data_IF_400183953852
#
_entry.id   IF_400183953852
#
_cell.length_a   1.000
_cell.length_b   1.000
_cell.length_c   1.000
_cell.angle_alpha   90.00
_cell.angle_beta   90.00
_cell.angle_gamma   90.00
#
_symmetry.space_group_name_H-M   'P 1'
#
loop_
_entity.id
_entity.type
_entity.pdbx_description
1 polymer ?
#
# COMPACT_ATOMS: atom_id res chain seq x y z
N UNK A 1 3.55 -5.42 2.36
CA UNK A 1 2.57 -4.36 3.62
C UNK A 1 4.20 -3.31 3.29
N UNK A 2 3.61 -2.24 2.88
CA UNK A 2 4.75 -0.98 3.00
C UNK A 2 4.86 -0.26 4.34
N UNK A 3 6.15 -0.45 5.45
CA UNK A 3 5.66 -0.21 6.58
C UNK A 3 7.02 0.81 6.84
N UNK A 4 7.56 1.34 5.83
CA UNK A 4 9.52 2.03 6.08
C UNK A 4 8.97 3.53 6.39
N UNK A 5 8.19 3.80 5.95
CA UNK A 5 7.10 5.35 6.30
C UNK A 5 7.93 5.82 8.07
N UNK A 6 8.21 7.28 7.76
CA UNK A 6 8.85 8.38 9.10
C UNK A 6 7.66 8.32 9.71
N UNK A 7 6.37 8.50 9.41
CA UNK A 7 4.82 8.89 10.01
C UNK A 7 5.17 10.29 10.64
N UNK A 8 5.21 11.46 9.51
CA UNK A 8 5.53 12.90 10.17
C UNK A 8 4.43 13.19 11.27
N UNK A 9 3.44 12.66 10.30
CA UNK A 9 2.26 13.72 11.14
C UNK A 9 1.95 12.91 12.21
N UNK A 10 2.11 11.81 12.62
CA UNK A 10 1.85 11.41 13.84
C UNK A 10 3.31 11.77 15.14
N UNK A 11 3.89 12.26 14.77
CA UNK A 11 5.68 12.71 14.88
C UNK A 11 5.95 11.46 15.72
N UNK A 12 6.17 10.46 14.90
CA UNK A 12 6.38 8.98 15.45
C UNK A 12 8.02 8.97 15.57
N UNK A 13 8.24 9.66 16.92
CA UNK A 13 10.13 9.23 17.23
C UNK A 13 10.68 7.67 18.18
N UNK A 14 10.14 7.18 18.42
CA UNK A 14 10.41 5.97 19.25
C UNK A 14 10.02 4.30 18.17
N UNK A 15 9.06 4.47 17.74
CA UNK A 15 8.38 3.63 16.92
C UNK A 15 8.28 3.89 15.60
N UNK A 16 8.31 3.02 14.61
CA UNK A 16 7.45 3.05 12.93
C UNK A 16 5.66 3.21 13.59
N UNK A 17 5.11 4.31 12.52
CA UNK A 17 3.77 4.00 13.14
C UNK A 17 2.81 3.20 13.06
N UNK A 18 2.93 2.17 12.07
CA UNK A 18 2.39 0.95 12.07
C UNK A 18 2.41 -0.20 13.29
N UNK A 19 3.39 0.33 14.04
CA UNK A 19 4.03 -0.64 15.68
C UNK A 19 3.45 0.25 16.35
N UNK A 20 2.41 1.55 16.40
CA UNK A 20 1.61 1.86 17.12
C UNK A 20 0.68 0.54 17.02
N UNK A 21 -0.33 0.43 19.21
CA UNK A 21 -0.98 -0.69 19.35
C UNK A 21 -2.71 0.17 18.83
N UNK A 22 -3.21 -0.90 18.36
CA UNK A 22 -4.89 -0.36 18.16
C UNK A 22 -5.71 -1.99 18.97
N UNK A 23 -6.60 -1.47 19.80
CA UNK A 23 -6.80 -3.04 20.64
C UNK A 23 -6.12 -3.54 21.61
N UNK A 24 -5.06 -3.21 21.63
CA UNK A 24 -3.86 -3.73 22.46
C UNK A 24 -2.67 -4.73 21.75
N UNK A 25 -2.77 -4.79 20.05
CA UNK A 25 -2.02 -5.22 19.43
C UNK A 25 -1.08 -3.81 18.47
N UNK A 26 0.08 -4.14 17.97
CA UNK A 26 0.49 -3.53 16.79
C UNK A 26 -0.65 -3.08 15.60
N UNK A 27 -0.87 -2.13 15.00
CA UNK A 27 -1.62 -1.96 13.88
C UNK A 27 -1.16 -2.98 12.59
N UNK A 28 -0.21 -3.10 12.20
CA UNK A 28 0.49 -4.37 11.60
C UNK A 28 0.25 -5.24 11.76
N UNK A 29 0.03 -5.64 13.03
CA UNK A 29 -0.42 -7.33 13.12
C UNK A 29 -1.86 -7.98 13.03
N UNK A 30 -2.41 -6.42 13.10
CA UNK A 30 -4.07 -7.09 12.07
C UNK A 30 -3.93 -6.73 10.96
N UNK A 31 -3.41 -6.38 10.05
CA UNK A 31 -3.26 -6.63 8.90
C UNK A 31 -2.85 -7.87 8.49
N UNK A 32 -1.71 -7.93 9.02
CA UNK A 32 -0.66 -9.36 8.55
C UNK A 32 -1.56 -10.66 9.22
N UNK A 33 -2.54 -10.68 10.45
CA UNK A 33 -3.89 -11.61 10.43
C UNK A 33 -4.87 -11.57 9.49
N UNK A 34 -5.45 -10.57 9.39
CA UNK A 34 -6.19 -10.61 7.98
C UNK A 34 -5.77 -11.26 6.75
N UNK A 35 -4.88 -11.17 6.27
CA UNK A 35 -4.07 -11.47 5.29
C UNK A 35 -3.98 -12.90 5.58
N UNK A 36 -2.97 -13.13 6.63
CA UNK A 36 -3.33 -14.88 6.53
C UNK A 36 -4.78 -15.56 6.76
N UNK A 37 -6.10 -15.00 7.30
CA UNK A 37 -6.94 -15.07 6.99
C UNK A 37 -7.50 -15.42 6.13
N UNK A 38 -7.11 -14.33 5.05
CA UNK A 38 -7.48 -14.04 3.66
C UNK A 38 -7.06 -15.52 2.27
N UNK A 39 -5.73 -15.91 3.83
CA UNK A 39 -5.14 -17.43 2.81
C UNK A 39 -3.66 -16.80 2.16
N UNK A 40 -3.54 -15.60 2.34
CA UNK A 40 -2.25 -15.05 2.00
C UNK A 40 -1.20 -15.97 2.47
N UNK A 41 -0.31 -16.74 1.97
CA UNK A 41 0.77 -17.38 2.69
C UNK A 41 2.25 -16.71 2.43
N UNK A 42 2.32 -15.98 1.66
CA UNK A 42 3.79 -15.27 1.05
C UNK A 42 3.15 -13.69 1.89
N UNK A 43 3.93 -12.68 2.90
CA UNK A 43 3.48 -11.56 3.30
C UNK A 43 5.28 -11.06 3.32
N UNK A 44 5.29 -9.95 2.99
CA UNK A 44 6.67 -9.34 3.03
C UNK A 44 6.27 -7.75 3.61
N UNK A 45 7.31 -8.23 4.68
CA UNK A 45 6.86 -6.21 4.78
C UNK A 45 8.77 -5.14 4.65
N UNK A 46 7.82 -4.75 3.69
CA UNK A 46 8.71 -3.32 3.32
C UNK A 46 9.38 -2.66 4.45
N UNK A 47 10.38 -2.64 5.27
CA UNK A 47 10.69 -1.68 7.02
C UNK A 47 11.97 -0.75 6.31
N UNK A 48 11.21 0.53 6.97
CA UNK A 48 12.55 0.93 6.99
C UNK A 48 13.23 2.09 8.34
N UNK A 49 12.05 3.48 8.61
CA UNK A 49 12.89 4.13 9.56
C UNK A 49 11.78 3.20 10.55
N UNK A 50 12.40 3.27 11.46
CA UNK A 50 12.11 2.27 12.97
C UNK A 50 12.24 0.90 12.89
N UNK A 51 12.92 0.18 11.33
CA UNK A 51 12.61 -1.34 11.14
C UNK A 51 12.29 -2.25 12.53
N UNK A 52 13.19 -1.58 13.11
CA UNK A 52 13.36 -3.38 14.57
C UNK A 52 11.98 -2.91 15.31
N UNK A 53 11.37 -1.73 15.62
CA UNK A 53 9.63 -2.09 16.09
C UNK A 53 9.10 -2.69 15.09
N UNK A 54 9.30 -2.68 13.86
CA UNK A 54 8.34 -3.65 12.97
C UNK A 54 8.41 -4.97 13.00
N UNK A 55 9.68 -5.20 13.41
CA UNK A 55 10.36 -6.82 13.55
C UNK A 55 9.88 -7.20 14.94
N UNK A 56 9.84 -6.46 15.83
CA UNK A 56 9.14 -6.97 16.97
C UNK A 56 7.80 -6.93 17.44
N UNK A 57 6.90 -6.25 16.23
CA UNK A 57 5.42 -6.15 16.39
C UNK A 57 5.40 -7.56 15.27
N UNK A 58 6.02 -8.27 14.91
CA UNK A 58 5.23 -9.11 13.62
C UNK A 58 6.52 -10.91 14.11
N UNK A 59 7.73 -10.31 14.56
CA UNK A 59 8.33 -11.55 14.78
C UNK A 59 8.91 -12.32 13.51
N UNK A 60 8.24 -13.66 13.49
CA UNK A 60 8.84 -14.45 12.23
C UNK A 60 7.62 -14.51 11.31
N UNK A 61 6.90 -13.87 11.27
CA UNK A 61 5.38 -14.16 11.19
C UNK A 61 5.56 -13.65 9.12
N UNK A 62 6.15 -12.73 8.98
CA UNK A 62 6.57 -12.03 7.91
C UNK A 62 8.09 -12.60 7.46
N UNK A 63 8.34 -11.84 5.45
CA UNK A 63 9.79 -11.88 5.51
C UNK A 63 9.91 -10.06 5.56
N UNK A 64 11.23 -9.88 5.96
CA UNK A 64 11.61 -8.18 5.72
C UNK A 64 12.12 -7.97 4.79
N UNK A 65 12.21 -6.58 4.02
CA UNK A 65 13.12 -6.40 2.89
C UNK A 65 13.34 -5.06 3.71
N UNK A 66 14.56 -3.74 3.70
CA UNK A 66 14.68 -2.56 3.97
C UNK A 66 14.62 -2.07 2.80
N UNK A 67 13.73 -1.00 3.06
CA UNK A 67 13.93 0.32 1.93
C UNK A 67 15.22 1.27 1.75
N UNK A 68 16.09 1.09 1.40
CA UNK A 68 17.24 1.89 2.18
C UNK A 68 16.86 3.29 1.29
N UNK A 69 16.48 3.76 0.50
CA UNK A 69 15.91 5.02 0.29
C UNK A 69 15.04 5.11 0.05
N UNK A 70 14.22 6.48 0.65
CA UNK A 70 12.82 6.04 0.83
C UNK A 70 12.07 7.41 -0.19
N UNK A 71 12.39 6.93 -1.69
CA UNK A 71 11.90 7.45 -2.84
C UNK A 71 10.40 7.59 -2.90
N UNK A 72 9.81 7.38 -2.12
CA UNK A 72 8.22 6.86 -2.09
C UNK A 72 7.65 5.71 -2.04
N UNK A 73 6.27 5.56 -2.08
CA UNK A 73 5.82 4.59 -1.83
C UNK A 73 5.28 3.36 -2.78
N UNK A 74 5.56 4.12 -4.07
CA UNK A 74 5.60 3.95 -5.82
C UNK A 74 7.09 2.89 -5.76
N UNK A 75 7.99 3.18 -5.36
CA UNK A 75 9.41 2.54 -4.61
C UNK A 75 9.75 1.29 -4.14
N UNK A 76 8.95 1.38 -2.93
CA UNK A 76 8.83 0.28 -1.96
C UNK A 76 8.84 -1.01 -2.49
N UNK A 77 7.73 -1.24 -3.11
CA UNK A 77 7.56 -2.54 -3.62
C UNK A 77 8.55 -3.14 -4.52
N UNK A 78 9.46 -2.79 -5.10
CA UNK A 78 11.13 -2.92 -6.02
C UNK A 78 11.41 -3.80 -4.85
N UNK A 79 12.31 -3.57 -4.18
CA UNK A 79 12.47 -4.10 -2.82
C UNK A 79 12.34 -5.34 -2.08
N UNK A 80 10.72 -5.63 -2.66
CA UNK A 80 10.55 -6.95 -2.39
C UNK A 80 10.32 -8.07 -3.59
N UNK A 81 10.87 -7.40 -4.47
CA UNK A 81 10.63 -8.46 -6.03
C UNK A 81 11.33 -9.22 -5.56
N UNK A 82 12.90 -9.14 -5.44
CA UNK A 82 13.93 -10.64 -5.49
C UNK A 82 13.22 -11.66 -3.86
N UNK A 83 12.29 -11.35 -3.33
CA UNK A 83 11.37 -12.03 -2.38
C UNK A 83 10.61 -13.10 -3.00
N UNK A 84 9.85 -12.24 -4.14
CA UNK A 84 8.39 -12.58 -4.60
C UNK A 84 8.83 -14.12 -5.42
N UNK A 85 7.91 -15.18 -5.29
CA UNK A 85 8.13 -15.93 -6.12
C UNK A 85 7.84 -16.00 -7.70
N UNK A 86 8.61 -16.31 -8.62
CA UNK A 86 8.00 -16.92 -10.21
C UNK A 86 7.04 -17.27 -10.24
N UNK A 87 6.19 -18.13 -9.68
CA UNK A 87 5.07 -18.62 -9.50
C UNK A 87 3.95 -17.60 -9.09
N UNK A 88 4.25 -16.63 -8.55
CA UNK A 88 3.08 -15.48 -8.36
C UNK A 88 2.54 -15.12 -9.32
N UNK A 89 1.29 -15.00 -9.27
CA UNK A 89 0.65 -14.36 -10.30
C UNK A 89 -0.48 -12.67 -9.75
N UNK A 90 -0.58 -12.71 -8.77
CA UNK A 90 -1.02 -11.43 -8.27
C UNK A 90 -0.39 -10.93 -7.07
N UNK A 91 -0.23 -9.43 -6.93
CA UNK A 91 0.57 -8.97 -6.02
C UNK A 91 0.09 -7.80 -5.05
N UNK A 92 -0.35 -7.72 -3.77
CA UNK A 92 -1.05 -7.58 -2.95
C UNK A 92 -0.04 -6.24 -2.24
N UNK A 93 -0.69 -4.98 -2.65
CA UNK A 93 0.35 -3.84 -1.74
C UNK A 93 -0.50 -3.20 -0.98
N UNK A 94 -0.41 -3.18 0.14
CA UNK A 94 -1.11 -2.32 1.60
C UNK A 94 0.04 -1.56 2.34
N UNK A 95 -0.79 -0.35 3.17
CA UNK A 95 0.26 0.44 3.96
C UNK A 95 -0.48 -0.27 5.37
N UNK A 96 0.82 -0.61 5.86
CA UNK A 96 0.37 -1.16 7.40
C UNK A 96 -0.28 -0.26 8.43
N UNK A 97 -0.85 0.86 8.51
CA UNK A 97 -1.54 1.31 9.36
C UNK A 97 -3.13 1.14 8.94
N UNK A 98 -3.39 1.30 7.58
CA UNK A 98 -4.57 2.12 6.81
C UNK A 98 -5.07 0.27 7.13
N UNK A 99 -4.41 -0.52 6.62
CA UNK A 99 -4.88 -1.90 6.24
C UNK A 99 -5.60 -2.91 7.66
N UNK A 100 -4.75 -2.35 8.58
CA UNK A 100 -5.43 -2.83 9.60
C UNK A 100 -7.11 -2.88 9.77
N UNK A 101 -7.57 -2.32 9.23
CA UNK A 101 -9.17 -1.90 9.08
C UNK A 101 -9.68 -2.73 8.20
N UNK A 102 -9.05 -3.39 7.17
CA UNK A 102 -9.41 -4.54 5.56
C UNK A 102 -10.13 -5.61 6.41
N UNK A 103 -10.90 -5.93 6.18
CA UNK A 103 -11.25 -7.03 6.52
C UNK A 103 -11.08 -8.06 5.66
N UNK A 104 -10.81 -9.68 5.86
CA UNK A 104 -9.98 -10.95 5.46
C UNK A 104 -10.59 -10.91 3.99
N UNK A 105 -12.32 -10.80 3.66
CA UNK A 105 -13.05 -10.72 2.10
C UNK A 105 -12.40 -10.10 1.37
N UNK A 106 -12.12 -8.82 1.89
CA UNK A 106 -11.20 -7.85 0.94
C UNK A 106 -10.15 -7.98 0.33
N UNK A 107 -9.34 -8.67 0.56
CA UNK A 107 -8.19 -8.87 0.13
C UNK A 107 -8.24 -10.26 -0.58
N UNK A 108 -9.38 -11.35 -0.62
CA UNK A 108 -9.78 -11.88 -1.13
C UNK A 108 -10.53 -11.77 -2.55
N UNK A 109 -11.49 -10.53 -2.39
CA UNK A 109 -12.57 -9.74 -3.34
C UNK A 109 -11.19 -9.21 -4.46
N UNK A 110 -9.84 -8.65 -4.00
CA UNK A 110 -9.16 -7.78 -4.56
C UNK A 110 -8.62 -9.26 -5.76
N UNK A 111 -7.91 -9.96 -5.19
CA UNK A 111 -7.16 -10.87 -5.80
C UNK A 111 -8.71 -11.66 -7.38
N UNK A 112 -9.60 -12.20 -6.61
CA UNK A 112 -10.77 -12.72 -7.40
C UNK A 112 -11.16 -11.89 -8.21
N UNK A 113 -11.31 -10.42 -8.06
CA UNK A 113 -11.77 -9.23 -9.38
C UNK A 113 -10.31 -8.65 -10.38
N UNK A 114 -9.08 -8.50 -9.52
CA UNK A 114 -8.41 -8.83 -10.51
C UNK A 114 -7.74 -9.81 -11.73
N UNK A 115 -8.11 -11.32 -11.31
CA UNK A 115 -8.11 -12.29 -12.21
C UNK A 115 -9.13 -12.55 -12.67
N UNK A 116 -10.49 -11.99 -12.64
CA UNK A 116 -11.33 -12.22 -13.30
C UNK A 116 -11.33 -10.76 -14.90
N UNK A 117 -11.36 -9.81 -14.17
CA UNK A 117 -11.37 -8.73 -15.05
C UNK A 117 -9.99 -8.59 -16.06
N UNK A 118 -9.01 -9.70 -15.47
CA UNK A 118 -7.31 -9.69 -16.70
C UNK A 118 -6.66 -8.15 -16.78
N UNK A 119 -6.93 -7.22 -15.65
CA UNK A 119 -6.38 -6.15 -15.80
C UNK A 119 -4.78 -6.29 -14.90
N UNK A 120 -4.31 -5.85 -15.63
CA UNK A 120 -2.75 -5.68 -14.97
C UNK A 120 -2.63 -4.79 -13.43
N UNK A 121 -3.67 -3.32 -13.32
CA UNK A 121 -3.87 -3.18 -12.25
C UNK A 121 -5.26 -2.63 -11.67
N UNK A 122 -5.07 -3.60 -10.06
CA UNK A 122 -6.78 -3.16 -9.77
C UNK A 122 -6.43 -2.55 -8.73
N UNK A 123 -7.03 -1.26 -7.99
CA UNK A 123 -6.73 -0.61 -6.90
C UNK A 123 -8.33 -0.08 -6.56
N UNK A 124 -8.16 -0.31 -5.23
CA UNK A 124 -9.63 0.08 -4.02
C UNK A 124 -9.39 1.98 -4.34
N UNK A 125 -10.69 2.14 -4.33
CA UNK A 125 -10.74 3.78 -4.13
C UNK A 125 -12.29 3.94 -3.19
N UNK A 126 -12.06 5.16 -2.38
CA UNK A 126 -13.54 5.33 -1.63
C UNK A 126 -13.98 6.46 -1.82
N UNK A 127 -15.15 7.02 -1.84
CA UNK A 127 -15.46 8.13 -1.34
C UNK A 127 -15.74 8.78 -0.25
N UNK A 128 -14.73 9.61 0.29
CA UNK A 128 -14.84 10.84 0.88
C UNK A 128 -15.35 11.74 1.19
N UNK A 129 -15.87 12.30 2.73
CA UNK A 129 -16.64 13.87 2.70
C UNK A 129 -15.21 14.82 2.73
N UNK A 130 -14.67 14.54 3.62
CA UNK A 130 -13.30 15.39 3.40
C UNK A 130 -12.23 14.83 3.22
N UNK A 131 -11.66 14.69 1.86
CA UNK A 131 -10.89 14.00 1.20
C UNK A 131 -9.45 14.84 1.57
N UNK A 132 -9.20 15.94 2.70
CA UNK A 132 -8.14 16.82 2.85
C UNK A 132 -6.77 15.64 3.12
N UNK A 133 -5.46 16.13 2.41
CA UNK A 133 -4.38 15.12 2.55
C UNK A 133 -4.06 14.00 1.84
N UNK A 134 -5.22 13.42 0.97
CA UNK A 134 -5.01 12.02 0.56
C UNK A 134 -5.12 12.54 -1.11
N UNK A 135 -4.88 11.67 -2.15
CA UNK A 135 -4.81 10.94 -3.59
C UNK A 135 -6.12 11.34 -3.89
N UNK A 136 -6.43 12.23 -5.00
CA UNK A 136 -7.54 11.77 -5.78
C UNK A 136 -7.63 11.44 -6.91
N UNK A 137 -8.31 10.60 -7.24
CA UNK A 137 -8.80 9.95 -8.16
C UNK A 137 -9.48 10.85 -9.74
N UNK A 138 -8.59 11.18 -10.64
CA UNK A 138 -8.99 11.64 -11.68
C UNK A 138 -9.55 11.38 -12.83
N UNK A 139 -11.48 11.09 -13.08
CA UNK A 139 -12.24 10.27 -14.24
C UNK A 139 -11.68 11.40 -15.54
N UNK A 140 -11.72 10.91 -16.55
CA UNK A 140 -12.25 11.49 -17.61
C UNK A 140 -13.86 11.62 -17.88
N UNK A 141 -14.23 12.63 -19.02
CA UNK A 141 -16.12 11.94 -19.28
C UNK A 141 -16.67 10.80 -19.26
N UNK A 142 -16.06 10.22 -20.03
CA UNK A 142 -16.46 8.73 -20.24
C UNK A 142 -16.46 7.81 -18.30
N UNK A 143 -15.77 8.37 -17.71
CA UNK A 143 -15.88 7.57 -16.01
C UNK A 143 -14.08 7.29 -16.26
N UNK A 144 -13.47 6.82 -16.95
CA UNK A 144 -12.24 5.94 -16.88
C UNK A 144 -10.66 7.39 -16.12
N UNK A 145 -10.53 6.23 -15.12
CA UNK A 145 -9.54 6.62 -14.49
C UNK A 145 -8.19 7.26 -15.33
N UNK A 146 -7.79 8.66 -15.14
CA UNK A 146 -6.61 9.06 -16.36
C UNK A 146 -5.55 9.69 -15.10
N UNK A 147 -5.67 9.84 -13.81
CA UNK A 147 -4.87 10.06 -12.91
C UNK A 147 -4.89 9.68 -11.82
N UNK A 148 -4.03 9.64 -10.72
CA UNK A 148 -4.25 9.98 -9.18
C UNK A 148 -3.05 10.81 -8.84
N UNK A 149 -3.59 12.28 -8.31
CA UNK A 149 -3.28 13.53 -7.94
C UNK A 149 -3.03 13.80 -6.27
N UNK A 150 -1.74 13.65 -5.89
CA UNK A 150 -1.60 14.15 -4.79
C UNK A 150 -2.05 15.46 -4.02
N UNK A 151 -2.74 15.49 -3.31
CA UNK A 151 -3.42 16.44 -1.95
C UNK A 151 -2.23 17.71 -2.81
N UNK A 152 -0.98 17.59 -2.32
CA UNK A 152 -0.01 19.03 -2.51
C UNK A 152 -0.09 19.59 -4.40
N UNK A 153 -0.57 18.56 -5.30
CA UNK A 153 0.02 18.43 -6.47
C UNK A 153 -1.50 19.00 -6.68
N UNK A 154 -2.49 18.90 -6.56
CA UNK A 154 -3.85 19.14 -6.90
C UNK A 154 -4.30 20.27 -6.72
N UNK A 155 -5.26 21.09 -8.33
CA UNK A 155 -5.17 22.52 -8.50
C UNK A 155 -6.85 22.36 -7.27
N UNK A 156 -7.31 23.61 -7.53
CA UNK A 156 -8.62 23.49 -6.89
C UNK A 156 -9.47 22.95 -7.00
N UNK A 157 -9.66 22.57 -8.04
CA UNK A 157 -11.20 21.82 -8.46
C UNK A 157 -10.49 20.44 -8.58
N UNK A 158 -9.58 19.92 -8.45
CA UNK A 158 -9.35 18.32 -8.50
C UNK A 158 -9.29 18.30 -6.69
N UNK A 159 -9.12 19.13 -5.77
CA UNK A 159 -9.15 19.11 -4.37
C UNK A 159 -10.97 19.00 -3.95
N UNK A 160 -11.58 19.18 -5.14
CA UNK A 160 -13.06 18.95 -4.62
C UNK A 160 -13.29 17.45 -4.80
N UNK A 161 -12.82 16.84 -5.81
CA UNK A 161 -13.00 15.02 -6.11
C UNK A 161 -12.85 14.62 -4.60
N UNK A 162 -14.37 13.96 -4.53
CA UNK A 162 -14.17 13.00 -3.11
C UNK A 162 -13.52 11.71 -3.41
N UNK A 163 -13.40 11.00 -4.17
CA UNK A 163 -13.19 9.93 -4.92
C UNK A 163 -11.14 9.92 -4.29
N UNK A 164 -10.89 9.34 -3.18
CA UNK A 164 -9.86 9.24 -2.94
C UNK A 164 -9.06 7.62 -3.46
N UNK A 165 -7.82 7.83 -3.65
CA UNK A 165 -6.69 6.45 -3.75
C UNK A 165 -6.26 6.12 -1.78
N UNK A 166 -6.61 4.73 -1.64
CA UNK A 166 -6.84 4.04 -0.55
C UNK A 166 -5.01 3.63 -0.36
N UNK A 167 -4.54 3.61 -1.55
CA UNK A 167 -2.82 2.75 -1.48
C UNK A 167 -3.27 1.38 -1.16
N UNK A 168 -4.43 0.56 -1.50
CA UNK A 168 -4.62 -0.75 -1.93
C UNK A 168 -4.44 -1.10 -3.78
N UNK A 169 -3.01 -1.60 -3.70
CA UNK A 169 -3.36 -2.07 -5.39
C UNK A 169 -2.84 -4.01 -5.05
N UNK A 170 -3.39 -4.37 -5.87
CA UNK A 170 -3.18 -5.81 -6.46
C UNK A 170 -2.89 -5.94 -7.89
N UNK A 171 -1.58 -6.02 -8.40
CA UNK A 171 -0.72 -6.02 -9.23
C UNK A 171 -0.48 -7.49 -9.81
N UNK A 172 -0.67 -7.12 -11.43
CA UNK A 172 -0.20 -8.76 -12.01
C UNK A 172 1.03 -8.57 -11.92
N UNK A 173 1.79 -9.83 -11.72
CA UNK A 173 3.12 -10.10 -11.08
C UNK A 173 4.08 -9.97 -12.20
N UNK A 174 4.17 -9.88 -13.72
CA UNK A 174 4.90 -9.44 -14.85
C UNK A 174 4.77 -8.33 -15.10
N UNK A 175 3.12 -7.09 -15.43
CA UNK A 175 3.64 -6.14 -15.09
C UNK A 175 4.08 -5.73 -13.82
N UNK A 176 4.12 -6.17 -13.17
CA UNK A 176 5.30 -5.36 -11.91
C UNK A 176 6.53 -5.38 -11.93
N UNK A 177 6.64 -6.50 -12.29
CA UNK A 177 8.73 -6.83 -12.78
C UNK A 177 8.57 -5.99 -13.90
N UNK A 178 7.91 -6.38 -15.27
CA UNK A 178 8.51 -5.43 -15.80
C UNK A 178 8.17 -3.77 -15.97
N UNK A 179 7.44 -3.22 -15.22
CA UNK A 179 7.18 -1.78 -15.21
C UNK A 179 7.68 -0.95 -13.94
N UNK A 180 7.95 -1.64 -12.88
CA UNK A 180 7.92 -1.07 -11.40
C UNK A 180 9.42 -0.50 -11.72
N UNK A 181 10.04 -0.14 -12.98
CA UNK A 181 11.63 -0.15 -12.95
C UNK A 181 11.50 1.22 -13.77
N UNK A 182 10.03 1.94 -14.33
CA UNK A 182 10.48 3.13 -14.74
C UNK A 182 9.59 4.07 -13.76
N UNK A 183 9.11 3.70 -12.77
CA UNK A 183 8.86 4.84 -11.87
C UNK A 183 9.71 5.73 -11.36
N UNK A 184 9.45 6.79 -11.75
CA UNK A 184 10.50 7.78 -11.61
C UNK A 184 10.42 8.98 -10.17
N UNK A 185 11.30 9.26 -9.60
CA UNK A 185 10.84 10.07 -8.28
C UNK A 185 10.36 11.58 -8.61
N UNK A 186 8.84 11.51 -8.14
CA UNK A 186 8.43 12.93 -8.44
C UNK A 186 8.80 13.92 -8.25
N UNK A 187 9.21 14.95 -8.97
CA UNK A 187 10.55 16.15 -8.41
C UNK A 187 9.84 17.37 -7.34
N UNK A 188 8.96 17.01 -6.81
CA UNK A 188 7.49 17.68 -5.89
C UNK A 188 7.42 16.72 -4.61
N UNK A 189 7.94 15.56 -4.21
CA UNK A 189 7.94 14.62 -3.22
C UNK A 189 9.17 14.39 -2.59
#
# INVERSE_FOLDING_TARGET
>A
ILAAGRGSRMKAKSKNKVAFKLGGEPMIAHTVKHMQEAGITQIIAVVGYQADSVREALGTKVSYVIQTEQLGTGDAPKYALPLISSETHSILTVYGDDSAFYPPELFVQMVERKVTTKCDVLFLTIHKEDPTGLGRIVRDSSGKIVSIVEEKNATDEERKIQEINTGFYCFDHDFLVNYIGEIQKNSVT
#
